data_IF_492773091606
#
_entry.id   IF_492773091606
#
_cell.length_a   1.000
_cell.length_b   1.000
_cell.length_c   1.000
_cell.angle_alpha   90.00
_cell.angle_beta   90.00
_cell.angle_gamma   90.00
#
_symmetry.space_group_name_H-M   'P 1'
#
loop_
_entity.id
_entity.type
_entity.pdbx_description
1 polymer ?
#
# COMPACT_ATOMS: atom_id res chain seq x y z
N UNK A 1 22.33 -33.09 -11.47
CA UNK A 1 20.62 -32.29 -12.22
C UNK A 1 20.77 -30.93 -11.12
N UNK A 2 20.89 -31.91 -10.04
CA UNK A 2 20.26 -30.16 -8.34
C UNK A 2 20.56 -29.30 -8.61
N UNK A 3 22.26 -29.62 -8.62
CA UNK A 3 23.04 -28.01 -8.74
C UNK A 3 22.59 -27.00 -10.24
N UNK A 4 21.98 -27.41 -11.07
CA UNK A 4 21.96 -26.60 -12.27
C UNK A 4 20.37 -26.12 -12.07
N UNK A 5 19.67 -27.12 -11.84
CA UNK A 5 18.47 -26.69 -11.31
C UNK A 5 17.90 -25.87 -10.36
N UNK A 6 19.38 -25.54 -9.05
CA UNK A 6 19.65 -24.65 -7.94
C UNK A 6 19.66 -23.51 -8.35
N UNK A 7 20.75 -23.54 -9.50
CA UNK A 7 21.02 -22.14 -9.80
C UNK A 7 20.00 -20.88 -10.77
N UNK A 8 19.38 -22.05 -11.61
CA UNK A 8 18.67 -21.63 -12.41
C UNK A 8 17.31 -20.92 -11.46
N UNK A 9 16.83 -21.46 -10.68
CA UNK A 9 16.10 -21.37 -9.65
C UNK A 9 16.36 -19.94 -9.12
N UNK A 10 17.60 -19.99 -8.69
CA UNK A 10 18.17 -19.03 -7.86
C UNK A 10 18.30 -17.88 -8.71
N UNK A 11 18.45 -17.93 -10.34
CA UNK A 11 18.49 -16.55 -11.07
C UNK A 11 16.70 -16.15 -10.83
N UNK A 12 15.76 -17.06 -11.22
CA UNK A 12 14.39 -16.46 -11.28
C UNK A 12 14.09 -15.85 -9.76
N UNK A 13 14.79 -16.11 -9.19
CA UNK A 13 14.25 -15.61 -7.97
C UNK A 13 15.33 -14.19 -7.95
N UNK A 14 16.16 -13.85 -7.97
CA UNK A 14 17.13 -12.72 -8.43
C UNK A 14 15.85 -11.49 -9.15
N UNK A 15 15.72 -11.82 -10.04
CA UNK A 15 15.00 -11.21 -10.97
C UNK A 15 13.36 -10.81 -10.37
N UNK A 16 12.54 -11.99 -9.59
CA UNK A 16 11.32 -11.06 -9.02
C UNK A 16 11.43 -10.31 -7.24
N UNK A 17 13.31 -10.43 -6.84
CA UNK A 17 13.25 -10.25 -6.03
C UNK A 17 13.56 -9.15 -6.01
N UNK A 18 14.29 -8.57 -7.02
CA UNK A 18 15.34 -6.83 -7.48
C UNK A 18 13.86 -5.90 -7.95
N UNK A 19 12.86 -6.41 -8.26
CA UNK A 19 11.68 -5.96 -8.67
C UNK A 19 11.14 -5.11 -7.76
N UNK A 20 10.55 -5.69 -6.64
CA UNK A 20 10.02 -4.74 -5.65
C UNK A 20 11.15 -3.99 -4.70
N UNK A 21 12.17 -4.27 -4.67
CA UNK A 21 13.02 -3.58 -4.65
C UNK A 21 13.68 -1.91 -5.08
N UNK A 22 13.27 -2.05 -6.15
CA UNK A 22 12.95 -1.05 -7.33
C UNK A 22 12.16 -0.30 -7.11
N UNK A 23 10.89 -0.62 -7.22
CA UNK A 23 9.95 -0.06 -6.52
C UNK A 23 9.82 0.83 -4.90
N UNK A 24 10.30 -0.02 -4.24
CA UNK A 24 11.02 0.72 -2.71
C UNK A 24 11.66 1.89 -2.45
N UNK A 25 12.90 1.77 -3.57
CA UNK A 25 13.40 2.56 -3.82
C UNK A 25 12.92 3.82 -4.52
N UNK A 26 12.17 3.51 -5.78
CA UNK A 26 11.04 4.70 -6.55
C UNK A 26 10.29 5.26 -5.27
N UNK A 27 9.67 4.35 -4.40
CA UNK A 27 8.95 5.45 -3.59
C UNK A 27 9.59 6.01 -2.69
N UNK A 28 10.80 5.88 -1.98
CA UNK A 28 11.81 6.35 -1.14
C UNK A 28 12.28 7.45 -1.64
N UNK A 29 12.22 7.83 -2.98
CA UNK A 29 12.87 8.97 -3.78
C UNK A 29 11.80 10.37 -3.87
N UNK A 30 10.55 9.35 -4.04
CA UNK A 30 9.65 10.32 -4.08
C UNK A 30 8.89 11.13 -2.63
N UNK A 31 9.02 10.09 -1.83
CA UNK A 31 9.07 10.81 0.26
C UNK A 31 10.24 12.11 -0.05
N UNK A 32 11.11 12.21 -0.40
CA UNK A 32 11.57 13.37 -0.42
C UNK A 32 10.94 14.48 -0.41
N UNK A 33 9.92 14.41 -1.22
CA UNK A 33 9.22 15.94 -1.84
C UNK A 33 8.52 16.41 -0.96
N UNK A 34 8.18 17.52 -0.67
CA UNK A 34 7.51 18.69 0.11
C UNK A 34 6.18 18.22 0.52
N UNK A 35 5.14 17.46 -0.48
CA UNK A 35 4.02 17.15 -0.59
C UNK A 35 4.10 16.32 -1.39
N UNK A 36 3.56 14.56 -0.82
CA UNK A 36 3.85 13.24 -1.16
C UNK A 36 2.91 13.02 -2.08
N UNK A 37 3.12 12.47 -3.74
CA UNK A 37 2.25 12.70 -4.71
C UNK A 37 0.79 12.44 -4.21
N UNK A 38 1.20 10.98 -3.41
CA UNK A 38 -0.05 10.15 -3.40
C UNK A 38 -0.94 10.68 -2.12
N UNK A 39 -0.51 11.78 -1.61
CA UNK A 39 -1.14 12.37 -0.56
C UNK A 39 -2.59 13.13 -0.90
N UNK A 40 -3.12 13.62 -2.52
CA UNK A 40 -4.07 14.32 -2.88
C UNK A 40 -3.91 13.76 -3.81
N UNK A 41 -5.36 13.86 -4.65
CA UNK A 41 -6.21 13.72 -5.78
C UNK A 41 -6.09 14.85 -7.18
N UNK A 42 -5.18 15.77 -6.56
CA UNK A 42 -4.39 17.03 -7.38
C UNK A 42 -3.55 16.94 -8.59
N UNK A 43 -3.65 15.72 -8.95
CA UNK A 43 -2.23 15.10 -10.01
C UNK A 43 -2.79 15.17 -11.53
N UNK A 44 -1.96 15.24 -12.31
CA UNK A 44 -2.39 15.14 -13.59
C UNK A 44 -2.80 13.69 -14.22
N UNK A 45 -2.07 12.56 -13.29
CA UNK A 45 -2.63 11.18 -13.72
C UNK A 45 -3.89 10.86 -12.84
N UNK A 46 -4.30 11.57 -12.11
CA UNK A 46 -5.46 11.18 -11.43
C UNK A 46 -6.86 11.21 -12.30
N UNK A 47 -7.47 10.18 -11.91
CA UNK A 47 -9.12 10.16 -12.61
C UNK A 47 -9.99 11.27 -11.98
N UNK A 48 -11.04 11.32 -12.61
CA UNK A 48 -12.35 12.16 -11.68
C UNK A 48 -13.17 11.03 -10.80
N UNK A 49 -12.78 9.56 -10.17
CA UNK A 49 -13.17 8.94 -9.24
C UNK A 49 -12.35 9.44 -7.67
N UNK A 50 -11.01 9.49 -8.39
CA UNK A 50 -10.23 9.91 -7.09
C UNK A 50 -10.85 10.73 -6.31
N UNK A 51 -10.83 10.13 -4.95
CA UNK A 51 -11.15 10.88 -3.36
C UNK A 51 -10.53 10.36 -2.32
N UNK A 52 -9.76 11.63 -2.01
CA UNK A 52 -9.40 11.02 -0.35
C UNK A 52 -10.20 10.26 0.85
N UNK A 53 -9.01 9.39 1.61
CA UNK A 53 -10.24 9.44 3.35
C UNK A 53 -10.67 10.80 3.76
N UNK A 54 -10.08 11.47 3.85
CA UNK A 54 -10.25 13.09 4.27
C UNK A 54 -11.11 13.72 3.22
N UNK A 55 -11.17 13.85 1.88
CA UNK A 55 -12.44 14.18 1.36
C UNK A 55 -13.83 13.56 1.75
N UNK A 56 -13.73 12.27 1.52
CA UNK A 56 -14.98 11.33 2.23
C UNK A 56 -15.84 11.85 3.18
N UNK A 57 -15.37 12.23 3.96
CA UNK A 57 -16.48 13.32 5.39
C UNK A 57 -16.67 14.53 4.74
N UNK A 58 -16.37 15.04 3.43
CA UNK A 58 -16.93 16.40 3.04
C UNK A 58 -17.86 15.65 1.85
N UNK A 59 -18.34 14.20 1.78
CA UNK A 59 -19.17 14.43 0.62
C UNK A 59 -20.43 14.92 1.04
N UNK A 60 -21.40 15.06 -0.04
CA UNK A 60 -22.30 16.32 0.03
C UNK A 60 -23.88 15.05 0.90
N UNK A 61 -24.87 15.64 1.86
CA UNK A 61 -25.60 14.98 2.05
C UNK A 61 -26.73 15.25 1.25
N UNK A 62 -27.56 13.87 1.02
CA UNK A 62 -28.88 14.30 0.50
C UNK A 62 -30.21 14.71 1.84
N UNK A 63 -30.65 15.74 1.89
CA UNK A 63 -31.85 16.24 2.43
C UNK A 63 -33.44 16.33 1.63
N UNK A 64 -34.44 15.19 2.19
CA UNK A 64 -34.90 15.91 1.55
C UNK A 64 -36.43 16.27 2.73
N UNK A 65 -37.30 16.87 1.95
CA UNK A 65 -39.11 16.47 2.91
C UNK A 65 -39.62 16.66 2.41
N UNK A 66 -41.26 16.10 1.93
CA UNK A 66 -42.24 15.36 0.93
C UNK A 66 -42.60 16.61 -0.37
N UNK A 67 -41.83 17.98 -0.21
CA UNK A 67 -42.00 18.85 -1.74
C UNK A 67 -40.13 19.17 -1.89
N UNK A 68 -39.28 19.15 -1.09
CA UNK A 68 -38.55 19.71 -1.10
C UNK A 68 -36.73 18.71 -1.03
N UNK A 69 -36.00 18.89 -2.02
CA UNK A 69 -34.86 18.54 -1.98
C UNK A 69 -33.74 19.38 -1.83
N UNK A 70 -32.47 18.95 -1.06
CA UNK A 70 -31.38 19.68 -1.05
C UNK A 70 -30.03 18.93 -0.91
N UNK A 71 -29.05 19.20 -1.64
CA UNK A 71 -27.78 18.60 -1.18
C UNK A 71 -26.87 19.44 -0.19
N UNK A 72 -26.61 19.09 0.88
CA UNK A 72 -25.62 20.01 2.22
C UNK A 72 -24.72 19.34 2.43
N UNK A 73 -23.79 20.27 1.75
CA UNK A 73 -22.03 20.42 1.63
C UNK A 73 -21.28 20.48 3.29
N UNK A 74 -20.83 19.71 3.76
CA UNK A 74 -20.20 20.03 5.01
C UNK A 74 -18.81 20.80 4.67
N UNK A 75 -18.63 22.13 5.42
CA UNK A 75 -17.53 23.01 5.02
C UNK A 75 -16.90 22.34 6.14
N UNK A 76 -15.37 22.36 6.42
CA UNK A 76 -14.29 22.70 7.12
C UNK A 76 -14.27 23.08 7.99
N UNK A 77 -14.83 23.87 8.76
CA UNK A 77 -14.61 24.87 9.53
C UNK A 77 -16.88 24.64 10.43
N UNK A 78 -17.36 23.40 9.91
CA UNK A 78 -18.70 23.53 10.84
C UNK A 78 -18.52 21.67 10.95
N UNK A 79 -18.93 21.09 12.01
CA UNK A 79 -19.22 19.73 12.07
C UNK A 79 -20.58 19.37 11.60
N UNK A 80 -19.93 18.07 11.22
CA UNK A 80 -21.21 17.51 10.43
C UNK A 80 -22.65 17.84 11.49
N UNK A 81 -22.59 17.17 12.99
CA UNK A 81 -23.70 17.46 13.67
C UNK A 81 -24.43 18.60 13.51
N UNK A 82 -23.80 19.56 13.50
CA UNK A 82 -23.88 20.91 13.75
C UNK A 82 -25.13 21.56 12.13
N UNK A 83 -24.52 20.92 11.61
CA UNK A 83 -24.87 21.03 10.03
C UNK A 83 -26.91 20.62 9.85
N UNK A 84 -26.40 19.38 10.48
CA UNK A 84 -27.79 18.28 10.08
C UNK A 84 -28.64 18.51 11.28
N UNK A 85 -28.55 18.98 12.61
CA UNK A 85 -29.33 19.89 13.24
C UNK A 85 -30.14 21.11 13.25
N UNK A 86 -29.01 21.80 11.91
CA UNK A 86 -29.80 22.81 11.34
C UNK A 86 -30.96 22.66 10.18
N UNK A 87 -31.11 20.79 9.87
CA UNK A 87 -31.95 20.38 8.75
C UNK A 87 -32.34 19.41 9.51
N UNK A 88 -32.68 18.93 10.70
CA UNK A 88 -33.26 18.54 11.44
C UNK A 88 -35.08 17.91 11.20
N UNK A 89 -35.54 19.01 10.90
CA UNK A 89 -36.94 18.94 9.88
C UNK A 89 -37.05 18.21 9.02
N UNK A 90 -35.76 18.06 8.53
CA UNK A 90 -35.17 16.86 6.84
C UNK A 90 -34.83 15.16 7.42
N UNK A 91 -35.24 14.50 6.04
CA UNK A 91 -34.74 13.33 6.03
C UNK A 91 -33.17 13.21 5.75
N UNK A 92 -31.85 13.56 6.09
CA UNK A 92 -30.86 13.45 5.67
C UNK A 92 -30.06 11.87 5.60
N UNK A 93 -29.81 11.45 4.30
CA UNK A 93 -29.25 10.21 4.22
C UNK A 93 -27.75 10.42 3.13
N UNK A 94 -26.74 9.94 3.73
CA UNK A 94 -25.30 9.56 2.98
C UNK A 94 -25.23 8.46 2.10
N UNK A 95 -26.18 8.18 0.87
CA UNK A 95 -25.92 7.39 0.13
C UNK A 95 -25.21 7.40 -1.18
N UNK A 96 -24.16 7.15 -1.33
CA UNK A 96 -22.78 7.18 -2.20
C UNK A 96 -22.52 5.61 -2.32
N UNK A 97 -22.29 4.92 -3.62
CA UNK A 97 -21.41 4.14 -4.38
C UNK A 97 -20.14 4.22 -3.86
N UNK A 98 -19.76 4.31 -2.92
CA UNK A 98 -18.20 3.92 -2.69
C UNK A 98 -17.40 2.78 -3.38
N UNK A 99 -18.10 1.89 -4.59
CA UNK A 99 -16.84 1.55 -5.16
C UNK A 99 -17.13 1.94 -6.20
N UNK A 100 -17.51 2.85 -6.63
CA UNK A 100 -17.14 4.37 -7.96
C UNK A 100 -15.38 4.98 -7.22
N UNK A 101 -15.87 4.88 -5.67
CA UNK A 101 -14.14 6.01 -5.35
C UNK A 101 -12.92 4.97 -5.53
N UNK A 102 -12.02 5.34 -6.09
CA UNK A 102 -10.26 5.14 -5.95
C UNK A 102 -9.76 5.90 -4.93
N UNK A 103 -8.73 5.50 -4.31
CA UNK A 103 -7.99 6.20 -3.27
C UNK A 103 -6.79 6.68 -3.86
N UNK A 104 -6.67 7.99 -3.55
CA UNK A 104 -4.83 8.89 -4.56
C UNK A 104 -3.74 7.39 -4.40
N UNK A 105 -3.85 7.05 -3.00
CA UNK A 105 -2.45 5.69 -3.33
C UNK A 105 -2.70 4.91 -4.42
N UNK A 106 -3.60 4.17 -4.65
CA UNK A 106 -3.91 3.22 -5.65
C UNK A 106 -4.07 3.78 -6.95
N UNK A 107 -4.39 5.05 -7.22
CA UNK A 107 -4.07 5.80 -8.63
C UNK A 107 -2.76 6.17 -8.90
N UNK A 108 -2.48 6.85 -7.76
CA UNK A 108 -0.90 6.77 -7.77
C UNK A 108 0.15 5.27 -8.10
N UNK A 109 -0.30 4.24 -7.38
CA UNK A 109 0.69 3.10 -7.97
C UNK A 109 -0.14 2.84 -9.54
N UNK A 110 -1.03 2.36 -9.85
CA UNK A 110 -2.03 1.71 -11.25
C UNK A 110 -1.53 2.58 -12.30
N UNK A 111 -1.75 4.41 -12.03
CA UNK A 111 -1.57 5.04 -13.48
C UNK A 111 -0.26 6.30 -13.20
N UNK A 112 0.13 6.24 -12.14
CA UNK A 112 1.94 7.08 -12.21
C UNK A 112 3.17 6.16 -11.83
N UNK A 113 3.17 4.86 -11.31
CA UNK A 113 4.04 4.12 -10.71
C UNK A 113 4.01 2.79 -11.56
N UNK A 114 2.77 2.70 -12.46
CA UNK A 114 2.93 1.39 -13.07
C UNK A 114 2.66 1.72 -14.33
N UNK A 115 1.52 2.58 -14.30
CA UNK A 115 1.26 2.71 -15.90
C UNK A 115 0.56 1.26 -16.51
N UNK A 116 -0.56 1.11 -15.81
CA UNK A 116 -1.33 -0.34 -16.54
C UNK A 116 -1.64 -0.04 -17.11
N UNK A 117 -1.73 -0.77 -18.45
CA UNK A 117 -2.55 -0.76 -19.65
C UNK A 117 -3.55 -1.41 -19.72
N UNK A 118 -4.39 -1.65 -20.40
CA UNK A 118 -5.69 -2.07 -20.35
C UNK A 118 -5.65 -3.98 -20.76
N UNK A 119 -4.76 -3.99 -21.06
CA UNK A 119 -4.32 -5.70 -21.30
C UNK A 119 -3.09 -6.28 -21.40
N UNK A 120 -2.97 -7.04 -21.18
CA UNK A 120 -1.77 -8.12 -21.49
C UNK A 120 -1.25 -8.06 -22.61
N UNK A 121 -1.99 -7.74 -23.99
CA UNK A 121 -1.56 -8.12 -25.10
C UNK A 121 -1.21 -6.68 -25.43
N UNK A 122 -1.07 -5.59 -24.72
CA UNK A 122 -1.21 -3.93 -25.15
C UNK A 122 0.20 -3.67 -23.95
N UNK A 123 1.59 -4.29 -24.44
CA UNK A 123 2.90 -4.01 -23.88
C UNK A 123 2.85 -2.12 -24.03
N UNK A 124 2.79 -1.26 -22.96
CA UNK A 124 2.95 -0.26 -22.71
C UNK A 124 3.86 0.72 -22.97
N UNK A 125 4.21 1.24 -23.08
CA UNK A 125 5.55 2.28 -23.04
C UNK A 125 6.63 2.15 -21.98
N UNK A 126 7.84 1.87 -22.00
CA UNK A 126 8.71 1.73 -21.33
C UNK A 126 8.74 2.75 -20.65
N UNK A 127 9.00 3.13 -18.98
CA UNK A 127 9.37 3.85 -18.11
C UNK A 127 10.37 4.09 -17.47
N UNK A 128 11.16 4.97 -18.00
CA UNK A 128 12.59 5.70 -17.79
C UNK A 128 12.65 5.64 -16.64
N UNK A 129 12.09 6.44 -15.84
CA UNK A 129 12.14 6.69 -13.92
C UNK A 129 12.25 5.30 -13.59
N UNK A 130 11.48 4.10 -13.78
CA UNK A 130 11.09 2.90 -13.44
C UNK A 130 12.76 1.80 -13.52
N UNK A 131 13.01 2.12 -15.37
CA UNK A 131 14.29 1.46 -15.27
C UNK A 131 15.39 2.43 -14.96
N UNK A 132 15.39 3.49 -14.39
CA UNK A 132 16.56 4.22 -13.64
C UNK A 132 16.74 3.52 -12.51
N UNK A 133 15.88 3.70 -11.40
CA UNK A 133 15.57 3.05 -9.90
C UNK A 133 15.82 1.61 -10.19
N UNK A 134 15.50 0.30 -10.89
CA UNK A 134 16.27 -0.78 -11.57
C UNK A 134 17.49 -0.83 -11.54
N UNK A 135 17.83 -0.14 -12.69
CA UNK A 135 19.42 -0.23 -12.60
C UNK A 135 20.48 0.23 -11.60
N UNK A 136 19.68 1.46 -11.01
CA UNK A 136 20.35 1.63 -9.72
C UNK A 136 19.99 0.55 -8.24
N UNK A 137 19.32 0.31 -8.64
CA UNK A 137 19.24 -1.50 -7.51
C UNK A 137 19.92 -2.15 -8.03
N UNK A 138 20.32 -2.65 -8.76
CA UNK A 138 21.51 -3.54 -9.40
C UNK A 138 22.71 -3.23 -8.73
N UNK A 139 22.88 -1.75 -9.42
CA UNK A 139 24.67 -1.13 -8.75
C UNK A 139 24.47 -1.32 -7.27
N UNK A 140 23.61 -1.10 -6.53
CA UNK A 140 23.09 -1.00 -4.88
C UNK A 140 23.74 -2.49 -4.18
N UNK A 141 22.92 -3.44 -5.10
CA UNK A 141 22.89 -4.84 -5.16
C UNK A 141 24.60 -5.49 -5.26
N UNK A 142 24.72 -4.95 -6.57
CA UNK A 142 26.22 -4.95 -7.02
C UNK A 142 27.57 -4.98 -5.95
N UNK A 143 27.35 -3.36 -5.56
CA UNK A 143 28.03 -3.03 -4.32
C UNK A 143 28.17 -3.80 -2.65
N UNK A 144 27.25 -4.10 -2.44
CA UNK A 144 26.86 -4.84 -1.48
C UNK A 144 27.75 -6.34 -1.43
N UNK A 145 27.72 -6.56 -2.42
CA UNK A 145 28.31 -8.53 -2.71
C UNK A 145 29.66 -7.97 -3.00
N UNK A 146 30.35 -6.98 -4.10
CA UNK A 146 31.74 -7.02 -4.27
C UNK A 146 32.68 -6.86 -3.94
N UNK A 147 32.96 -6.49 -2.54
CA UNK A 147 34.03 -6.98 -1.24
C UNK A 147 34.38 -7.97 -0.73
N UNK A 148 33.08 -9.14 -1.07
CA UNK A 148 33.18 -10.22 -0.65
C UNK A 148 32.48 -10.18 0.70
N UNK A 149 32.08 -11.73 1.22
CA UNK A 149 31.30 -12.05 2.65
C UNK A 149 31.43 -11.35 3.48
N UNK A 150 32.83 -11.04 3.86
CA UNK A 150 33.27 -10.39 5.37
C UNK A 150 32.72 -8.78 5.01
N UNK A 151 32.28 -7.84 4.21
CA UNK A 151 31.73 -6.12 3.64
C UNK A 151 30.67 -6.60 3.65
N UNK A 152 29.93 -7.85 2.99
CA UNK A 152 28.59 -7.80 2.93
C UNK A 152 27.87 -8.22 4.36
N UNK A 153 28.72 -9.39 5.03
CA UNK A 153 27.90 -9.61 6.20
C UNK A 153 28.21 -8.14 7.60
N UNK A 154 29.01 -7.27 7.35
CA UNK A 154 28.89 -5.65 8.13
C UNK A 154 27.72 -4.88 7.51
N UNK A 155 27.42 -4.93 6.08
CA UNK A 155 26.38 -4.52 5.83
C UNK A 155 24.54 -4.80 6.23
N UNK A 156 24.65 -6.42 6.22
CA UNK A 156 23.76 -7.40 7.00
C UNK A 156 23.12 -6.97 7.76
N UNK A 157 24.18 -6.71 9.01
CA UNK A 157 23.77 -6.21 10.38
C UNK A 157 23.22 -4.52 10.23
N UNK A 158 23.56 -4.02 9.63
CA UNK A 158 22.73 -2.81 9.70
C UNK A 158 21.63 -3.35 8.61
N UNK A 159 21.27 -3.68 7.53
CA UNK A 159 20.16 -4.08 6.49
C UNK A 159 19.01 -4.95 7.34
N UNK A 160 19.68 -5.99 8.53
CA UNK A 160 18.83 -6.79 9.23
C UNK A 160 18.40 -6.10 10.55
N UNK A 161 19.07 -5.08 11.39
CA UNK A 161 18.69 -4.19 12.64
C UNK A 161 17.64 -2.50 12.16
N UNK A 162 17.32 -2.49 10.90
CA UNK A 162 16.88 -1.26 10.54
C UNK A 162 15.14 -1.54 10.16
N UNK A 163 15.21 -2.64 9.89
CA UNK A 163 13.11 -3.09 9.71
C UNK A 163 13.13 -2.69 10.88
N UNK A 164 13.78 -3.25 12.08
CA UNK A 164 13.39 -3.42 13.56
C UNK A 164 13.52 -2.41 14.49
N UNK A 165 14.22 -1.43 14.03
CA UNK A 165 13.87 -0.10 14.72
C UNK A 165 12.91 0.87 13.81
N UNK A 166 12.72 0.77 12.39
CA UNK A 166 11.64 1.06 11.91
C UNK A 166 10.19 1.03 12.63
N UNK A 167 9.91 -0.36 12.67
CA UNK A 167 9.14 -1.12 13.29
C UNK A 167 8.72 -0.21 14.37
N UNK A 168 10.01 -0.73 15.33
CA UNK A 168 9.51 0.10 16.71
C UNK A 168 8.70 1.65 16.54
N UNK A 169 9.40 2.29 15.37
CA UNK A 169 8.95 3.66 15.61
C UNK A 169 7.57 3.88 15.10
N UNK A 170 7.08 2.92 14.07
CA UNK A 170 5.94 2.86 13.61
C UNK A 170 4.88 2.25 14.28
N UNK A 171 5.60 1.69 15.38
CA UNK A 171 4.94 0.96 16.69
C UNK A 171 4.17 2.27 17.38
N UNK A 172 4.82 3.00 17.96
CA UNK A 172 4.64 3.77 19.15
C UNK A 172 3.75 5.07 18.52
N UNK A 173 4.24 5.40 16.57
CA UNK A 173 3.40 6.51 15.54
C UNK A 173 2.35 5.48 15.80
N UNK A 174 2.18 4.50 15.39
CA UNK A 174 0.63 3.54 15.21
C UNK A 174 -0.55 3.60 16.51
N UNK A 175 0.43 3.51 17.82
CA UNK A 175 -0.23 3.12 19.01
C UNK A 175 -1.16 4.73 19.30
N UNK A 176 0.01 5.31 19.57
CA UNK A 176 -0.66 7.40 19.49
C UNK A 176 -2.19 7.89 18.46
N UNK A 177 -2.66 7.34 17.31
CA UNK A 177 -3.08 7.48 16.43
C UNK A 177 -4.42 7.21 17.28
N UNK A 178 -5.48 7.65 17.09
CA UNK A 178 -6.88 7.79 17.83
C UNK A 178 -7.73 6.73 16.44
N UNK A 179 -8.15 5.12 17.10
CA UNK A 179 -8.52 4.44 16.38
C UNK A 179 -7.74 2.89 16.46
N UNK A 180 -6.84 3.22 16.75
CA UNK A 180 -5.48 2.10 16.46
C UNK A 180 -5.70 0.58 17.17
N UNK A 181 -7.16 0.73 18.14
CA UNK A 181 -7.53 -0.10 19.12
C UNK A 181 -8.10 -0.92 18.41
N UNK A 182 -8.97 -0.54 16.96
CA UNK A 182 -9.88 -1.23 16.12
C UNK A 182 -9.21 -2.09 15.77
N UNK A 183 -8.30 -1.63 14.81
CA UNK A 183 -7.07 -2.38 14.32
C UNK A 183 -6.29 -3.66 15.13
N UNK A 184 -6.32 -3.49 16.17
CA UNK A 184 -5.54 -4.38 16.57
C UNK A 184 -6.50 -5.59 17.33
N UNK A 185 -8.20 -5.11 17.26
CA UNK A 185 -8.84 -5.83 18.20
C UNK A 185 -9.35 -6.87 16.86
N UNK A 186 -9.22 -6.52 15.78
CA UNK A 186 -9.74 -6.84 14.36
C UNK A 186 -8.48 -8.04 13.79
N UNK A 187 -6.90 -7.88 14.47
CA UNK A 187 -6.35 -8.90 14.37
C UNK A 187 -6.54 -10.13 15.00
N UNK A 188 -6.34 -9.74 16.35
CA UNK A 188 -6.31 -10.39 17.41
C UNK A 188 -7.81 -11.51 17.93
N UNK A 189 -8.65 -10.67 17.40
CA UNK A 189 -9.99 -11.54 17.54
C UNK A 189 -9.84 -12.51 16.53
N UNK A 190 -9.82 -14.41 16.97
CA UNK A 190 -10.24 -15.42 16.06
C UNK A 190 -11.13 -15.50 15.95
N UNK A 191 -11.53 -15.44 14.38
CA UNK A 191 -12.70 -16.34 13.81
C UNK A 191 -12.42 -17.92 13.90
N UNK A 192 -13.22 -18.43 14.89
CA UNK A 192 -12.47 -19.89 15.00
C UNK A 192 -13.18 -20.28 14.16
N UNK A 193 -14.02 -20.53 13.09
CA UNK A 193 -14.80 -21.14 12.22
C UNK A 193 -13.94 -21.13 10.77
N UNK A 194 -12.81 -20.62 10.62
CA UNK A 194 -11.81 -20.41 9.84
C UNK A 194 -10.73 -21.41 9.94
N UNK A 195 -10.64 -21.86 11.23
CA UNK A 195 -9.44 -22.87 11.40
C UNK A 195 -10.10 -24.38 10.89
N UNK A 196 -11.34 -24.66 10.57
CA UNK A 196 -11.99 -25.77 10.20
C UNK A 196 -11.54 -26.30 8.69
N UNK A 197 -11.28 -25.01 8.25
CA UNK A 197 -10.91 -24.38 6.63
C UNK A 197 -9.77 -25.87 6.18
N UNK A 198 -9.66 -26.76 5.66
CA UNK A 198 -8.62 -27.50 5.02
C UNK A 198 -7.55 -26.59 4.37
N UNK A 199 -7.49 -25.87 3.62
CA UNK A 199 -7.00 -24.79 2.71
C UNK A 199 -6.12 -23.83 3.47
N UNK A 200 -6.36 -23.20 5.25
CA UNK A 200 -5.60 -22.38 6.07
C UNK A 200 -4.48 -23.59 6.59
N UNK A 201 -5.22 -24.83 6.81
CA UNK A 201 -4.26 -25.31 7.94
C UNK A 201 -2.92 -25.75 6.92
N UNK A 202 -3.38 -26.47 5.21
CA UNK A 202 -1.98 -26.44 4.12
C UNK A 202 -1.32 -25.41 3.86
N UNK A 203 -1.72 -24.27 3.90
CA UNK A 203 -1.22 -22.47 3.75
C UNK A 203 -0.09 -22.62 4.47
N UNK A 204 -0.55 -22.61 5.90
CA UNK A 204 0.05 -22.04 7.07
C UNK A 204 1.22 -23.45 7.39
N UNK A 205 0.88 -24.74 7.15
CA UNK A 205 2.13 -25.76 7.92
C UNK A 205 2.84 -25.61 6.47
N UNK A 206 2.59 -25.94 5.38
CA UNK A 206 3.77 -26.14 4.13
C UNK A 206 4.18 -25.34 3.47
N UNK A 207 3.58 -24.23 2.96
CA UNK A 207 4.15 -23.08 1.95
C UNK A 207 4.87 -21.88 2.59
N UNK A 208 3.74 -21.76 4.21
CA UNK A 208 4.46 -20.25 4.84
C UNK A 208 6.04 -20.41 5.10
N UNK A 209 5.80 -21.41 6.08
CA UNK A 209 7.07 -22.35 6.88
C UNK A 209 8.06 -22.24 6.44
N UNK A 210 8.05 -23.31 5.12
CA UNK A 210 9.55 -23.87 4.12
C UNK A 210 9.62 -22.87 3.29
N UNK A 211 8.88 -21.63 2.79
CA UNK A 211 9.55 -20.20 2.18
C UNK A 211 9.80 -19.57 3.31
N UNK A 212 9.51 -19.08 4.41
CA UNK A 212 10.26 -18.43 5.34
C UNK A 212 11.87 -19.35 5.65
N UNK A 213 11.88 -20.41 5.76
CA UNK A 213 13.64 -20.89 6.03
C UNK A 213 14.24 -21.13 5.25
N UNK A 214 13.48 -21.51 3.74
CA UNK A 214 14.13 -21.16 2.73
C UNK A 214 15.01 -20.09 2.46
N UNK A 215 14.54 -18.89 2.08
CA UNK A 215 14.97 -17.59 1.82
C UNK A 215 16.21 -17.33 3.27
N UNK A 216 16.28 -18.13 4.11
CA UNK A 216 17.39 -17.79 5.39
C UNK A 216 18.78 -19.11 4.74
N UNK A 217 18.22 -19.29 3.77
CA UNK A 217 19.42 -20.74 3.70
C UNK A 217 19.86 -20.52 2.37
N UNK A 218 19.68 -19.34 1.10
CA UNK A 218 20.36 -19.14 0.60
C UNK A 218 20.67 -17.69 0.09
#
# INVERSE_FOLDING_TARGET
GVGYASVVIAFWLNIWYIVPLAWALFYLFNSFKSVLPWSNCRNSWNTLHCQSEYERQFLPYNCSNSSHWREVVPIKTFNVTYLLSNYSHMNCSREYDWSSFTSPVREYWEHRALQITGGITEVGGMRWELAATLLLTWILCYFCIWRGVKWTGKVVYFTALFPYFLLFILLIRGLTLPGAIDGIKYYIYPDISRLQDSQVCHTFSATTLHRSILILFT
#
